data_IF_681176427226
#
_entry.id   IF_681176427226
#
_cell.length_a   1.000
_cell.length_b   1.000
_cell.length_c   1.000
_cell.angle_alpha   90.00
_cell.angle_beta   90.00
_cell.angle_gamma   90.00
#
_symmetry.space_group_name_H-M   'P 1'
#
loop_
_entity.id
_entity.type
_entity.pdbx_description
1 polymer ?
#
# COMPACT_ATOMS: atom_id res chain seq x y z
N UNK A 1 -17.92 4.07 -0.27
CA UNK A 1 -16.74 3.84 0.51
C UNK A 1 -17.71 3.22 1.72
N UNK A 2 -18.08 2.55 1.58
CA UNK A 2 -19.27 1.64 2.71
C UNK A 2 -18.47 0.42 2.84
N UNK A 3 -17.94 -0.37 4.20
CA UNK A 3 -17.43 -1.31 4.63
C UNK A 3 -16.20 -1.40 4.31
N UNK A 4 -15.51 -0.32 4.43
CA UNK A 4 -13.95 -0.47 4.34
C UNK A 4 -13.20 0.20 6.09
N UNK A 5 -12.62 -0.18 6.68
CA UNK A 5 -11.80 0.59 7.68
C UNK A 5 -10.24 0.81 7.06
N UNK A 6 -10.49 2.44 7.35
CA UNK A 6 -9.16 2.71 7.21
C UNK A 6 -7.90 2.80 8.25
N UNK A 7 -6.60 2.51 8.17
CA UNK A 7 -5.45 2.88 8.84
C UNK A 7 -4.33 3.67 8.28
N UNK A 8 -3.79 4.79 9.39
CA UNK A 8 -3.03 5.50 8.66
C UNK A 8 -1.87 5.70 9.04
N UNK A 9 -0.46 6.16 8.45
CA UNK A 9 0.47 6.56 9.38
C UNK A 9 0.97 7.35 8.20
N UNK A 10 2.30 7.20 8.66
CA UNK A 10 3.63 7.81 8.29
C UNK A 10 5.37 7.30 8.07
N UNK A 11 5.52 7.15 6.82
CA UNK A 11 6.72 6.59 6.23
C UNK A 11 7.56 6.31 7.21
N UNK A 12 8.55 6.07 8.09
CA UNK A 12 9.35 6.39 8.85
C UNK A 12 10.41 6.03 8.47
N UNK A 13 12.09 6.80 8.74
CA UNK A 13 12.95 6.81 8.45
C UNK A 13 13.31 4.99 8.15
N UNK A 14 13.92 4.59 7.09
CA UNK A 14 14.27 3.45 7.06
C UNK A 14 13.31 2.20 7.05
N UNK A 15 12.10 2.76 7.04
CA UNK A 15 10.75 1.32 6.65
C UNK A 15 10.92 1.51 5.18
N UNK A 16 10.89 -0.33 4.87
CA UNK A 16 10.62 -0.90 3.56
C UNK A 16 8.85 -0.76 3.37
N UNK A 17 8.64 -0.98 2.38
CA UNK A 17 7.26 -1.56 2.11
C UNK A 17 6.29 -3.05 3.28
N UNK A 18 7.49 -3.88 3.40
CA UNK A 18 7.36 -4.47 4.05
C UNK A 18 7.29 -4.49 5.65
N UNK A 19 7.80 -3.73 6.26
CA UNK A 19 7.47 -2.69 7.32
C UNK A 19 6.22 -2.51 7.55
N UNK A 20 5.79 -1.62 6.55
CA UNK A 20 4.12 -1.01 6.61
C UNK A 20 3.28 -1.57 6.52
N UNK A 21 3.47 -2.36 5.60
CA UNK A 21 2.08 -3.84 4.79
C UNK A 21 2.10 -5.11 5.37
N UNK A 22 3.39 -5.40 5.83
CA UNK A 22 3.43 -6.74 6.64
C UNK A 22 2.69 -6.90 8.04
N UNK A 23 2.86 -5.84 8.62
CA UNK A 23 1.75 -5.70 10.11
C UNK A 23 -0.05 -6.15 9.84
N UNK A 24 0.14 -5.30 8.10
CA UNK A 24 -1.31 -5.37 7.77
C UNK A 24 -1.93 -6.65 7.18
N UNK A 25 -0.99 -7.79 7.24
CA UNK A 25 -1.41 -9.18 7.20
C UNK A 25 -0.93 -9.48 5.01
N UNK A 26 -0.28 -8.41 4.42
CA UNK A 26 0.43 -8.62 2.97
C UNK A 26 1.81 -8.97 3.47
N UNK A 27 1.74 -10.45 2.74
CA UNK A 27 2.82 -11.31 2.18
C UNK A 27 4.00 -10.86 1.92
N UNK A 28 5.30 -10.63 2.03
CA UNK A 28 6.37 -10.59 1.10
C UNK A 28 6.40 -10.80 -0.13
N UNK A 29 5.79 -12.07 -0.65
CA UNK A 29 5.50 -12.51 -1.95
C UNK A 29 4.76 -11.68 -2.64
N UNK A 30 3.82 -11.24 -1.85
CA UNK A 30 2.51 -10.52 -2.67
C UNK A 30 3.11 -8.80 -2.76
N UNK A 31 4.10 -8.19 -1.70
CA UNK A 31 4.53 -6.90 -2.00
C UNK A 31 5.69 -6.98 -3.32
N UNK A 32 6.31 -8.25 -3.41
CA UNK A 32 7.47 -8.52 -4.41
C UNK A 32 6.57 -8.12 -5.81
N UNK A 33 5.16 -9.19 -5.80
CA UNK A 33 4.19 -9.03 -7.13
C UNK A 33 3.66 -7.73 -7.14
N UNK A 34 3.06 -6.78 -6.17
CA UNK A 34 2.93 -6.08 -6.69
C UNK A 34 3.82 -4.57 -7.09
N UNK A 35 5.25 -5.09 -6.98
CA UNK A 35 6.59 -4.03 -6.83
C UNK A 35 6.64 -4.52 -8.61
N UNK A 36 6.86 -5.57 -8.96
CA UNK A 36 7.23 -5.83 -9.70
C UNK A 36 5.54 -5.57 -11.14
N UNK A 37 4.46 -5.79 -10.91
CA UNK A 37 3.30 -5.64 -12.00
C UNK A 37 3.16 -3.85 -11.82
N UNK A 38 3.59 -2.98 -10.84
CA UNK A 38 3.49 -1.57 -10.92
C UNK A 38 4.67 -0.29 -11.05
N UNK A 39 5.47 -1.53 -11.61
CA UNK A 39 7.00 -1.14 -11.64
C UNK A 39 6.86 0.12 -13.02
N UNK A 40 6.39 -0.38 -13.62
CA UNK A 40 5.83 0.13 -15.69
C UNK A 40 5.52 1.71 -15.12
N UNK A 41 4.23 2.08 -14.04
CA UNK A 41 3.61 2.88 -14.12
C UNK A 41 4.06 3.72 -13.08
N UNK A 42 4.34 3.43 -11.45
CA UNK A 42 4.80 3.64 -10.34
C UNK A 42 5.72 2.61 -9.86
N UNK A 43 7.04 2.68 -9.79
CA UNK A 43 7.46 1.46 -8.48
C UNK A 43 7.10 1.83 -6.89
N UNK A 44 6.19 1.22 -6.68
CA UNK A 44 6.14 1.51 -5.33
C UNK A 44 6.85 1.37 -3.90
N UNK A 45 8.19 0.74 -4.77
CA UNK A 45 9.30 0.60 -3.51
C UNK A 45 10.01 2.30 -3.38
N UNK A 46 9.53 2.90 -4.04
CA UNK A 46 9.72 4.29 -4.18
C UNK A 46 9.06 5.30 -2.60
N UNK A 47 8.87 4.76 -1.99
CA UNK A 47 8.56 5.68 -0.86
C UNK A 47 9.94 6.00 -0.26
N UNK A 48 9.07 7.38 0.49
CA UNK A 48 10.09 8.59 1.10
C UNK A 48 9.72 8.54 2.61
N UNK A 49 10.69 8.56 3.33
CA UNK A 49 10.34 8.64 4.86
C UNK A 49 9.22 10.31 5.09
N UNK A 50 8.25 10.49 6.02
CA UNK A 50 8.07 11.58 6.42
C UNK A 50 6.46 11.56 5.34
N UNK A 51 6.63 10.79 4.41
CA UNK A 51 5.25 11.30 3.75
C UNK A 51 4.10 10.14 4.64
N UNK A 52 2.96 10.64 4.12
CA UNK A 52 1.65 9.89 5.21
C UNK A 52 1.24 8.65 3.71
N UNK A 53 0.57 7.77 4.27
CA UNK A 53 0.17 6.71 4.40
C UNK A 53 -1.65 6.11 4.31
N UNK A 54 -2.04 4.99 3.95
CA UNK A 54 -3.37 4.31 4.80
C UNK A 54 -3.37 3.22 3.81
N UNK A 55 -3.80 2.53 4.54
CA UNK A 55 -4.73 1.32 4.40
C UNK A 55 -6.09 1.11 4.66
N UNK A 56 -6.58 0.73 3.60
CA UNK A 56 -7.72 0.40 3.29
C UNK A 56 -8.39 -1.36 3.89
N UNK A 57 -9.24 -1.57 4.76
CA UNK A 57 -9.55 -2.81 4.91
C UNK A 57 -11.01 -3.04 4.30
N UNK A 58 -10.85 -5.02 4.17
CA UNK A 58 -12.34 -4.94 4.14
C UNK A 58 -12.70 -6.20 5.06
N UNK A 59 -14.09 -5.48 5.88
CA UNK A 59 -14.00 -5.91 7.50
C UNK A 59 -14.50 -7.33 7.70
N UNK A 60 -15.05 -7.77 6.27
CA UNK A 60 -15.15 -9.28 6.20
C UNK A 60 -14.29 -10.39 5.95
N UNK A 61 -13.28 -10.53 5.99
CA UNK A 61 -12.63 -10.84 4.75
C UNK A 61 -10.81 -11.42 5.45
N UNK A 62 -10.61 -12.65 4.77
CA UNK A 62 -9.36 -13.53 5.25
C UNK A 62 -8.37 -12.99 5.45
N UNK A 63 -7.97 -11.80 4.54
CA UNK A 63 -6.96 -11.32 3.67
C UNK A 63 -7.51 -9.91 3.91
N UNK A 64 -7.74 -8.87 4.99
CA UNK A 64 -8.09 -7.61 5.06
C UNK A 64 -7.53 -6.51 4.42
N UNK A 65 -6.61 -6.55 4.36
CA UNK A 65 -5.84 -5.70 3.27
C UNK A 65 -6.86 -5.49 1.98
N UNK A 66 -7.02 -4.01 1.36
CA UNK A 66 -7.34 -4.22 0.07
C UNK A 66 -6.70 -3.24 -1.02
N UNK A 67 -6.45 -1.94 -0.48
CA UNK A 67 -5.83 -0.57 -1.46
C UNK A 67 -4.33 -0.32 0.02
N UNK A 68 -3.31 0.81 -0.63
CA UNK A 68 -2.48 1.30 -0.29
C UNK A 68 -2.23 2.36 -0.70
N UNK A 69 -2.77 3.30 -0.08
CA UNK A 69 -2.41 4.73 -0.50
C UNK A 69 -1.26 5.61 0.04
N UNK A 70 -0.67 5.86 -1.25
CA UNK A 70 0.41 6.58 -0.98
C UNK A 70 0.77 8.21 -0.96
N UNK A 71 1.06 9.07 -0.45
CA UNK A 71 0.99 10.22 -0.74
C UNK A 71 2.33 10.76 -0.80
N UNK A 72 2.35 11.09 -2.59
CA UNK A 72 3.76 11.18 -2.92
C UNK A 72 4.13 12.58 -3.32
N UNK A 73 3.41 13.57 -3.03
CA UNK A 73 3.71 15.06 -2.71
C UNK A 73 2.21 15.66 -2.20
N UNK A 74 2.35 16.76 -2.29
CA UNK A 74 1.10 17.76 -1.15
C UNK A 74 -0.31 18.26 -2.76
N UNK A 75 0.10 17.21 -3.69
CA UNK A 75 -0.92 17.19 -4.63
C UNK A 75 -1.79 15.59 -5.59
N UNK A 76 -0.31 14.57 -5.74
CA UNK A 76 -0.51 13.73 -5.57
C UNK A 76 -0.13 12.62 -4.88
N UNK A 77 -1.38 12.10 -5.28
CA UNK A 77 -1.39 10.59 -4.23
C UNK A 77 -1.30 8.78 -5.28
N UNK A 78 -0.47 7.54 -4.95
CA UNK A 78 -0.70 6.62 -5.67
C UNK A 78 -1.74 5.74 -4.78
N UNK A 79 -2.54 4.98 -5.33
CA UNK A 79 -3.56 4.14 -4.89
C UNK A 79 -2.58 2.65 -5.78
N UNK A 80 -2.69 1.59 -4.79
CA UNK A 80 -2.16 -0.02 -4.77
C UNK A 80 -3.39 -0.49 -4.63
N UNK A 81 -3.37 -1.20 -5.76
CA UNK A 81 -3.99 -2.80 -5.24
C UNK A 81 -3.47 -3.63 -4.51
N UNK A 82 -3.70 -4.31 -3.50
CA UNK A 82 -3.21 -5.41 -2.31
C UNK A 82 -3.37 -6.84 -2.66
N UNK A 83 -4.18 -6.66 -3.93
CA UNK A 83 -4.81 -8.62 -4.44
C UNK A 83 -4.32 -7.67 -6.06
N UNK A 84 -4.16 -9.81 -6.48
CA UNK A 84 -4.31 -9.71 -7.76
C UNK A 84 -5.89 -9.10 -8.53
N UNK A 85 -5.82 -8.87 -9.71
CA UNK A 85 -4.37 -8.14 -10.18
C UNK A 85 -3.83 -7.19 -10.00
N UNK A 86 -2.50 -6.98 -9.72
CA UNK A 86 -1.96 -5.62 -8.85
C UNK A 86 -1.51 -4.67 -9.79
N UNK A 87 -2.69 -3.89 -9.61
CA UNK A 87 -2.71 -1.91 -10.08
C UNK A 87 -2.09 -0.99 -9.30
N UNK A 88 -2.04 0.12 -10.28
CA UNK A 88 -1.60 1.42 -9.38
C UNK A 88 -2.95 2.49 -10.28
N UNK A 89 -2.94 3.47 -9.37
CA UNK A 89 -3.68 4.87 -10.34
C UNK A 89 -2.99 5.62 -9.51
#
# INVERSE_FOLDING_TARGET
WEGLEVDSGTVQPGHSLSHILGPAGVSAGAITNLANETKSTYDVRNIRAQQPYWIAFDEDSVQPARYFVYQRNATQYARFDLRPPYGVT
#
